data_IF_516234012487
#
_entry.id   IF_516234012487
#
_cell.length_a   1.000
_cell.length_b   1.000
_cell.length_c   1.000
_cell.angle_alpha   90.00
_cell.angle_beta   90.00
_cell.angle_gamma   90.00
#
_symmetry.space_group_name_H-M   'P 1'
#
loop_
_entity.id
_entity.type
_entity.pdbx_description
1 polymer ?
#
# COMPACT_ATOMS: atom_id res chain seq x y z
N UNK A 1 -9.33 -3.59 4.74
CA UNK A 1 -8.15 -4.29 3.93
C UNK A 1 -7.05 -3.84 4.62
N UNK A 2 -6.14 -4.12 5.22
CA UNK A 2 -4.55 -3.73 5.60
C UNK A 2 -3.59 -3.66 4.77
N UNK A 3 -2.34 -2.72 5.49
CA UNK A 3 -1.14 -2.96 4.23
C UNK A 3 -0.39 -3.92 5.29
N UNK A 4 0.09 -4.92 4.64
CA UNK A 4 1.02 -6.06 5.05
C UNK A 4 2.13 -6.30 4.04
N UNK A 5 3.18 -6.67 5.04
CA UNK A 5 4.38 -6.70 3.83
C UNK A 5 3.97 -8.74 3.04
N UNK A 6 4.66 -8.51 2.63
CA UNK A 6 4.56 -10.30 1.45
C UNK A 6 4.34 -11.55 2.31
N UNK A 7 5.56 -11.13 3.30
CA UNK A 7 5.68 -11.76 4.35
C UNK A 7 4.37 -12.09 5.19
N UNK A 8 3.85 -11.33 5.54
CA UNK A 8 2.95 -11.37 6.65
C UNK A 8 1.34 -11.45 6.20
N UNK A 9 1.02 -11.41 4.20
CA UNK A 9 0.38 -11.54 3.14
C UNK A 9 0.29 -13.35 3.58
N UNK A 10 1.29 -13.81 3.22
CA UNK A 10 1.28 -15.11 3.08
C UNK A 10 0.78 -15.96 4.55
N UNK A 11 1.41 -15.53 5.43
CA UNK A 11 0.93 -16.10 6.17
C UNK A 11 -0.55 -15.38 6.44
N UNK A 12 -0.97 -14.82 6.77
CA UNK A 12 -2.57 -14.78 6.42
C UNK A 12 -3.23 -15.15 5.16
N UNK A 13 -2.65 -15.40 3.92
CA UNK A 13 -3.51 -16.55 3.49
C UNK A 13 -3.25 -17.96 3.77
N UNK A 14 -2.20 -18.73 4.49
CA UNK A 14 -2.00 -19.93 5.17
C UNK A 14 -3.06 -20.01 6.59
N UNK A 15 -3.30 -19.14 7.06
CA UNK A 15 -3.90 -18.92 7.94
C UNK A 15 -5.83 -18.97 7.72
N UNK A 16 -5.82 -18.37 6.97
CA UNK A 16 -7.30 -17.78 5.97
C UNK A 16 -7.64 -18.07 5.04
N UNK A 17 -8.01 -19.42 4.37
CA UNK A 17 -8.40 -19.63 3.32
C UNK A 17 -9.86 -18.36 2.56
N UNK A 18 -10.11 -17.46 3.24
CA UNK A 18 -11.16 -16.70 2.75
C UNK A 18 -10.17 -15.66 2.44
N UNK A 19 -8.77 -15.39 3.00
CA UNK A 19 -7.88 -13.99 3.08
C UNK A 19 -7.79 -13.68 1.86
N UNK A 20 -7.70 -12.90 0.96
CA UNK A 20 -7.67 -12.35 -0.63
C UNK A 20 -6.98 -11.33 -0.60
N UNK A 21 -5.95 -11.32 -1.78
CA UNK A 21 -5.14 -10.10 -2.36
C UNK A 21 -5.77 -8.98 -2.95
N UNK A 22 -5.90 -7.78 -2.25
CA UNK A 22 -6.76 -6.81 -2.88
C UNK A 22 -6.01 -6.29 -4.25
N UNK A 23 -7.43 -6.64 -5.65
CA UNK A 23 -7.20 -6.77 -6.53
C UNK A 23 -7.84 -5.55 -6.84
N UNK A 24 -7.91 -3.92 -6.60
CA UNK A 24 -8.57 -2.69 -7.73
C UNK A 24 -8.56 -3.10 -8.96
N UNK A 25 -9.84 -3.24 -9.44
CA UNK A 25 -9.63 -2.91 -10.95
C UNK A 25 -8.87 -4.15 -11.66
N UNK A 26 -9.07 -5.51 -11.06
CA UNK A 26 -8.41 -6.50 -11.67
C UNK A 26 -6.86 -6.62 -12.00
N UNK A 27 -6.02 -5.69 -11.19
CA UNK A 27 -4.74 -5.49 -10.74
C UNK A 27 -4.32 -5.88 -9.52
N UNK A 28 -3.75 -6.69 -9.24
CA UNK A 28 -3.20 -6.93 -7.83
C UNK A 28 -2.58 -5.55 -6.96
N UNK A 29 -2.89 -5.18 -6.16
CA UNK A 29 -2.31 -3.98 -5.76
C UNK A 29 -1.36 -4.62 -4.26
N UNK A 30 -0.02 -4.56 -4.22
CA UNK A 30 1.02 -4.99 -3.57
C UNK A 30 1.30 -4.63 -2.62
N UNK A 31 1.55 -5.25 -1.46
CA UNK A 31 1.32 -5.12 0.12
C UNK A 31 -0.27 -5.14 0.84
N UNK A 32 -0.98 -4.83 -0.17
CA UNK A 32 -2.87 -5.22 0.97
C UNK A 32 -3.05 -6.32 0.34
N UNK A 33 -3.76 -6.79 1.90
CA UNK A 33 -4.29 -8.05 1.92
C UNK A 33 -6.08 -7.27 2.08
N UNK A 34 -7.13 -8.16 1.82
CA UNK A 34 -8.08 -8.31 2.37
C UNK A 34 -8.90 -8.94 3.79
N UNK A 35 -8.95 -8.94 4.64
CA UNK A 35 -9.17 -9.34 6.17
C UNK A 35 -10.71 -10.21 5.70
N UNK A 36 -10.48 -11.62 6.18
CA UNK A 36 -11.66 -12.27 5.94
C UNK A 36 -12.74 -11.80 7.17
N UNK A 37 -13.96 -11.95 7.53
CA UNK A 37 -14.72 -12.15 8.35
C UNK A 37 -14.41 -12.54 9.80
N UNK A 38 -13.94 -13.91 9.64
CA UNK A 38 -13.04 -15.11 10.46
C UNK A 38 -11.94 -13.91 11.79
N UNK A 39 -11.37 -13.31 10.80
CA UNK A 39 -10.36 -12.05 11.25
C UNK A 39 -10.76 -10.98 12.28
N UNK A 40 -12.22 -10.43 11.35
CA UNK A 40 -12.87 -9.00 12.08
C UNK A 40 -13.75 -9.62 12.66
N UNK A 41 -14.06 -10.65 13.24
CA UNK A 41 -15.21 -10.65 13.88
C UNK A 41 -14.31 -11.65 15.46
N UNK A 42 -13.08 -12.05 15.41
CA UNK A 42 -12.05 -11.91 16.90
C UNK A 42 -11.63 -10.60 16.83
N UNK A 43 -12.03 -9.95 17.93
CA UNK A 43 -11.25 -8.71 18.54
C UNK A 43 -9.47 -9.26 18.62
N UNK A 44 -9.25 -10.36 18.92
CA UNK A 44 -7.88 -10.93 19.29
C UNK A 44 -6.90 -10.91 18.07
N UNK A 45 -7.13 -11.52 16.67
CA UNK A 45 -6.98 -11.67 15.63
C UNK A 45 -6.99 -10.49 14.98
N UNK A 46 -8.30 -9.60 14.89
CA UNK A 46 -7.87 -8.43 14.28
C UNK A 46 -6.95 -7.29 14.89
N UNK A 47 -6.60 -7.27 16.36
CA UNK A 47 -5.90 -6.56 16.74
C UNK A 47 -3.97 -7.21 16.47
N UNK A 48 -4.06 -8.49 16.59
CA UNK A 48 -2.92 -8.70 15.75
C UNK A 48 -2.37 -8.41 14.29
N UNK A 49 -3.19 -8.33 13.59
CA UNK A 49 -3.32 -8.36 12.25
C UNK A 49 -2.76 -6.78 12.19
N UNK A 50 -3.94 -5.37 12.88
CA UNK A 50 -3.37 -4.52 13.11
C UNK A 50 -2.10 -4.07 13.57
N UNK A 51 -1.69 -4.71 14.65
CA UNK A 51 -0.61 -4.21 15.06
C UNK A 51 0.93 -4.56 14.34
N UNK A 52 0.64 -6.13 13.17
CA UNK A 52 1.93 -6.00 12.12
C UNK A 52 1.53 -4.90 11.33
N UNK A 53 0.34 -4.45 10.61
CA UNK A 53 0.22 -3.64 10.03
C UNK A 53 0.82 -2.32 10.08
N UNK A 54 0.13 -1.91 11.33
CA UNK A 54 0.79 -0.57 11.87
C UNK A 54 2.59 -0.58 11.83
N UNK A 55 3.36 -1.95 12.57
CA UNK A 55 4.60 -1.93 12.18
C UNK A 55 5.13 -1.77 10.99
N UNK A 56 4.78 -2.18 9.90
CA UNK A 56 4.97 -2.23 9.12
C UNK A 56 4.85 -0.76 8.54
N UNK A 57 3.75 -0.11 8.11
CA UNK A 57 3.94 0.60 7.64
C UNK A 57 4.48 1.94 8.27
N UNK A 58 4.87 1.78 9.81
CA UNK A 58 5.73 3.04 10.32
C UNK A 58 7.34 2.47 9.94
N UNK A 59 7.58 1.15 9.29
CA UNK A 59 8.86 0.62 9.26
C UNK A 59 9.26 1.73 7.65
N UNK A 60 8.05 2.17 7.04
CA UNK A 60 8.37 2.30 5.76
C UNK A 60 9.37 3.72 5.46
N UNK A 61 10.07 3.99 4.87
CA UNK A 61 10.68 5.30 4.25
C UNK A 61 9.56 6.10 4.21
N UNK A 62 10.48 7.38 4.75
CA UNK A 62 9.14 8.56 4.53
C UNK A 62 9.54 8.91 2.80
N UNK A 63 8.11 9.07 2.24
CA UNK A 63 8.41 9.10 0.93
C UNK A 63 9.25 9.92 0.88
N UNK A 64 10.37 10.00 0.12
CA UNK A 64 11.07 11.37 -0.77
C UNK A 64 10.04 11.82 -1.29
N UNK A 65 10.09 13.16 -1.08
CA UNK A 65 9.62 13.79 -1.92
C UNK A 65 10.47 14.57 -3.40
N UNK A 66 10.08 13.82 -4.03
CA UNK A 66 10.47 13.93 -5.35
C UNK A 66 10.42 15.28 -5.95
N UNK A 67 11.13 16.33 -5.87
CA UNK A 67 11.40 17.33 -6.60
C UNK A 67 10.67 17.86 -7.98
N UNK A 68 9.97 18.44 -7.90
CA UNK A 68 8.87 18.71 -9.02
C UNK A 68 9.96 19.88 -9.92
N UNK A 69 10.22 18.94 -11.01
CA UNK A 69 11.12 19.84 -11.52
C UNK A 69 10.05 20.99 -12.48
N UNK A 70 10.54 22.18 -12.01
CA UNK A 70 9.65 23.07 -12.80
C UNK A 70 9.76 23.46 -14.25
N UNK A 71 8.56 22.69 -14.82
CA UNK A 71 8.94 23.30 -16.33
C UNK A 71 8.88 24.59 -16.23
N UNK A 72 9.67 25.58 -16.52
CA UNK A 72 9.94 26.79 -16.77
C UNK A 72 11.15 27.64 -17.64
N UNK A 73 11.01 27.48 -18.71
CA UNK A 73 12.00 28.48 -19.53
C UNK A 73 12.39 28.03 -20.91
N UNK A 74 11.33 28.15 -21.47
CA UNK A 74 11.84 28.78 -22.78
C UNK A 74 10.77 29.79 -23.69
N UNK A 75 10.89 31.12 -23.26
CA UNK A 75 10.10 32.10 -23.80
C UNK A 75 11.14 33.45 -23.79
N UNK A 76 12.16 33.07 -24.85
CA UNK A 76 12.74 34.43 -25.26
C UNK A 76 13.53 33.65 -26.62
N UNK A 77 13.79 34.06 -28.04
CA UNK A 77 13.62 34.95 -28.62
C UNK A 77 13.83 34.87 -30.12
N UNK A 78 13.32 35.60 -30.31
CA UNK A 78 13.81 36.34 -32.44
C UNK A 78 12.37 36.16 -32.91
N UNK A 79 11.62 38.01 -33.42
CA UNK A 79 11.59 39.05 -33.82
C UNK A 79 11.57 39.09 -35.09
N UNK A 80 10.93 39.50 -35.71
CA UNK A 80 10.46 40.19 -37.61
C UNK A 80 11.63 39.68 -38.66
N UNK A 81 11.03 39.62 -39.67
CA UNK A 81 10.73 40.36 -40.64
C UNK A 81 10.12 39.35 -41.70
#
# INVERSE_FOLDING_TARGET
MLRLKEDDQQKLYAEHDEAAPFTPNGRQMREYAILPPSVYDDEMELRKWLDISYAYVSSLPKKEKKEKKSKDSKKTKKTED
#
